data_IF_912253283040
#
_entry.id   IF_912253283040
#
_cell.length_a   1.000
_cell.length_b   1.000
_cell.length_c   1.000
_cell.angle_alpha   90.00
_cell.angle_beta   90.00
_cell.angle_gamma   90.00
#
_symmetry.space_group_name_H-M   'P 1'
#
loop_
_entity.id
_entity.type
_entity.pdbx_description
1 polymer ?
#
# COMPACT_ATOMS: atom_id res chain seq x y z
N UNK A 1 -24.48 2.53 7.24
CA UNK A 1 -23.47 3.20 6.43
C UNK A 1 -23.41 2.14 5.14
N UNK A 2 -23.55 2.96 3.91
CA UNK A 2 -23.03 2.64 2.59
C UNK A 2 -21.58 2.29 2.47
N UNK A 3 -21.31 0.90 2.32
CA UNK A 3 -19.94 0.51 2.08
C UNK A 3 -19.48 1.73 0.88
N UNK A 4 -17.93 2.01 1.35
CA UNK A 4 -17.25 3.58 0.26
C UNK A 4 -17.63 1.96 -1.12
N UNK A 5 -17.76 2.93 -2.21
CA UNK A 5 -17.98 1.94 -3.86
C UNK A 5 -16.85 1.63 -4.01
N UNK A 6 -16.38 0.47 -4.46
CA UNK A 6 -14.97 -0.26 -4.81
C UNK A 6 -14.40 0.38 -6.01
N UNK A 7 -13.23 1.12 -5.66
CA UNK A 7 -12.76 2.24 -6.68
C UNK A 7 -12.24 1.79 -7.94
N UNK A 8 -12.22 0.22 -7.85
CA UNK A 8 -12.00 -0.45 -9.57
C UNK A 8 -13.17 -0.67 -9.97
N UNK A 9 -13.78 -0.93 -9.39
CA UNK A 9 -15.24 -0.73 -10.05
C UNK A 9 -15.83 0.70 -10.74
N UNK A 10 -16.17 1.76 -10.15
CA UNK A 10 -16.32 3.37 -10.49
C UNK A 10 -15.22 3.32 -11.60
N UNK A 11 -14.04 3.09 -11.39
CA UNK A 11 -12.81 3.39 -12.67
C UNK A 11 -13.46 2.36 -14.22
N UNK A 12 -13.60 1.27 -13.99
CA UNK A 12 -13.94 0.52 -15.30
C UNK A 12 -15.40 1.05 -15.66
N UNK A 13 -16.36 1.92 -15.01
CA UNK A 13 -17.64 2.35 -15.78
C UNK A 13 -17.15 3.19 -15.96
N UNK A 14 -15.96 4.00 -15.51
CA UNK A 14 -15.92 5.77 -16.80
C UNK A 14 -15.23 5.03 -17.61
N UNK A 15 -14.32 3.94 -17.75
CA UNK A 15 -13.60 3.85 -18.77
C UNK A 15 -14.88 2.84 -20.24
N UNK A 16 -15.27 2.09 -19.74
CA UNK A 16 -16.70 2.03 -20.62
C UNK A 16 -17.55 2.87 -21.21
N UNK A 17 -18.09 3.64 -20.01
CA UNK A 17 -18.40 4.89 -20.69
C UNK A 17 -17.63 6.00 -21.60
N UNK A 18 -16.20 6.08 -21.54
CA UNK A 18 -15.57 6.82 -22.40
C UNK A 18 -15.24 5.96 -23.87
N UNK A 19 -15.32 4.46 -23.61
CA UNK A 19 -15.17 3.81 -24.97
C UNK A 19 -16.79 3.62 -25.69
N UNK A 20 -18.02 3.90 -25.23
CA UNK A 20 -18.82 4.00 -25.33
C UNK A 20 -19.16 5.46 -26.19
N UNK A 21 -18.67 5.98 -25.54
CA UNK A 21 -18.63 7.75 -25.91
C UNK A 21 -17.91 7.51 -27.45
N UNK A 22 -16.71 7.01 -27.78
CA UNK A 22 -16.04 7.32 -28.30
C UNK A 22 -16.95 6.23 -29.58
N UNK A 23 -16.80 4.82 -29.20
CA UNK A 23 -17.79 4.49 -30.53
C UNK A 23 -19.14 4.96 -31.01
N UNK A 24 -19.81 5.69 -30.55
CA UNK A 24 -20.91 6.49 -30.69
C UNK A 24 -20.64 7.86 -31.77
N UNK A 25 -19.64 8.41 -31.34
CA UNK A 25 -18.84 9.33 -31.74
C UNK A 25 -18.12 8.53 -33.06
N UNK A 26 -17.77 7.68 -33.18
CA UNK A 26 -16.84 7.10 -34.22
C UNK A 26 -17.95 6.36 -35.54
N UNK A 27 -19.01 5.83 -34.92
CA UNK A 27 -20.23 5.02 -35.51
C UNK A 27 -20.66 6.87 -36.27
N UNK A 28 -20.96 7.85 -35.33
CA UNK A 28 -21.70 8.97 -36.16
C UNK A 28 -20.46 9.83 -37.50
N UNK A 29 -19.35 9.56 -37.56
CA UNK A 29 -18.52 10.18 -38.36
C UNK A 29 -18.72 9.21 -39.77
N UNK A 30 -18.53 7.57 -38.79
CA UNK A 30 -19.05 6.65 -40.20
C UNK A 30 -20.24 7.13 -41.09
N UNK A 31 -20.89 6.96 -40.79
CA UNK A 31 -22.43 7.17 -40.84
C UNK A 31 -22.40 8.88 -42.04
N UNK A 32 -21.67 9.90 -41.50
CA UNK A 32 -21.16 10.89 -41.86
C UNK A 32 -20.35 10.95 -42.99
N UNK A 33 -19.92 9.43 -43.55
CA UNK A 33 -19.80 9.53 -45.10
C UNK A 33 -17.77 9.36 -44.86
N UNK A 34 -17.12 9.28 -43.64
CA UNK A 34 -15.93 9.59 -43.30
C UNK A 34 -15.42 7.89 -44.12
N UNK A 35 -16.07 7.38 -43.96
CA UNK A 35 -15.44 5.72 -44.27
C UNK A 35 -15.40 5.29 -45.81
N UNK A 36 -15.92 6.47 -46.75
CA UNK A 36 -16.47 6.14 -48.33
C UNK A 36 -15.06 6.60 -48.97
N UNK A 37 -13.67 6.87 -48.16
CA UNK A 37 -12.80 7.53 -48.36
C UNK A 37 -11.20 6.95 -48.34
N UNK A 38 -10.48 6.63 -48.77
CA UNK A 38 -8.91 6.07 -47.96
C UNK A 38 -8.87 7.14 -47.15
N UNK A 39 -8.95 7.64 -47.29
CA UNK A 39 -8.20 9.23 -45.95
C UNK A 39 -9.20 9.23 -45.01
N UNK A 40 -10.57 8.80 -45.39
CA UNK A 40 -11.20 8.95 -44.19
C UNK A 40 -11.47 7.42 -43.74
N UNK A 41 -10.78 6.41 -44.01
CA UNK A 41 -10.59 5.21 -43.18
C UNK A 41 -9.09 5.69 -42.21
N UNK A 42 -8.00 6.09 -42.70
CA UNK A 42 -7.45 6.89 -41.82
C UNK A 42 -7.82 8.08 -40.78
N UNK A 43 -8.82 8.62 -40.88
CA UNK A 43 -9.19 9.33 -39.65
C UNK A 43 -10.00 8.55 -38.71
N UNK A 44 -10.37 7.52 -39.41
CA UNK A 44 -11.01 6.84 -38.11
C UNK A 44 -10.28 5.62 -37.72
N UNK A 45 -8.85 5.29 -37.93
CA UNK A 45 -7.76 4.83 -37.41
C UNK A 45 -6.85 5.91 -36.26
N UNK A 46 -6.92 6.69 -36.63
CA UNK A 46 -6.67 7.78 -35.94
C UNK A 46 -7.23 8.23 -34.67
N UNK A 47 -8.50 8.05 -34.76
CA UNK A 47 -9.74 8.01 -33.71
C UNK A 47 -9.52 6.96 -32.37
N UNK A 48 -9.19 6.12 -33.45
CA UNK A 48 -8.80 4.87 -32.34
C UNK A 48 -7.92 4.84 -31.75
N UNK A 49 -6.70 5.31 -32.38
CA UNK A 49 -5.11 5.26 -32.10
C UNK A 49 -5.29 6.15 -30.87
N UNK A 50 -5.85 7.57 -30.84
CA UNK A 50 -5.77 8.37 -29.94
C UNK A 50 -6.46 7.67 -28.76
N UNK A 51 -7.59 7.44 -28.82
CA UNK A 51 -8.36 5.99 -27.62
C UNK A 51 -7.71 5.44 -26.83
N UNK A 52 -6.76 4.45 -27.51
CA UNK A 52 -5.93 3.93 -27.30
C UNK A 52 -4.80 4.67 -26.40
N UNK A 53 -4.23 5.50 -26.43
CA UNK A 53 -3.17 6.45 -25.55
C UNK A 53 -3.91 6.76 -24.65
N UNK A 54 -5.10 7.44 -24.03
CA UNK A 54 -5.41 7.79 -22.79
C UNK A 54 -6.50 7.27 -22.39
N UNK A 55 -6.47 5.91 -22.95
CA UNK A 55 -7.39 5.18 -21.64
C UNK A 55 -6.75 4.13 -20.96
N UNK A 56 -5.59 3.57 -20.90
CA UNK A 56 -4.72 3.25 -20.29
C UNK A 56 -4.31 4.23 -19.08
N UNK A 57 -3.61 3.38 -18.13
CA UNK A 57 -3.30 3.79 -16.83
C UNK A 57 -1.62 4.49 -17.18
N UNK A 58 -1.27 6.04 -16.96
CA UNK A 58 0.25 6.25 -17.38
C UNK A 58 0.56 7.09 -16.03
N UNK A 59 1.97 5.82 -15.88
CA UNK A 59 2.46 6.84 -14.36
C UNK A 59 2.57 8.25 -14.52
N UNK A 60 3.30 8.94 -13.22
CA UNK A 60 3.33 9.98 -13.29
C UNK A 60 5.18 10.76 -13.96
N UNK A 61 5.26 11.07 -14.71
CA UNK A 61 6.61 11.70 -15.48
C UNK A 61 7.02 10.48 -16.39
N UNK A 62 5.94 9.73 -17.26
CA UNK A 62 6.48 9.10 -18.40
C UNK A 62 6.69 10.03 -19.17
N UNK A 63 8.03 9.42 -19.59
CA UNK A 63 8.33 10.32 -20.98
C UNK A 63 8.07 9.67 -22.76
N UNK A 64 7.65 8.40 -22.32
CA UNK A 64 6.60 7.42 -23.61
C UNK A 64 5.35 8.02 -24.08
N UNK A 65 4.53 8.79 -22.76
CA UNK A 65 3.46 9.44 -23.07
C UNK A 65 3.55 10.60 -24.53
N UNK A 66 4.25 11.36 -24.12
CA UNK A 66 4.42 12.76 -24.95
C UNK A 66 5.25 12.49 -26.10
N UNK A 67 5.70 11.48 -26.55
CA UNK A 67 5.88 11.03 -27.90
C UNK A 67 5.55 10.47 -28.17
N UNK A 68 5.05 9.23 -27.42
CA UNK A 68 3.45 8.43 -28.47
C UNK A 68 2.42 9.75 -28.97
N UNK A 69 2.01 10.65 -27.93
CA UNK A 69 0.88 11.98 -27.98
C UNK A 69 1.46 12.68 -29.99
N UNK A 70 2.65 13.31 -29.89
CA UNK A 70 3.53 14.49 -30.53
C UNK A 70 3.30 13.36 -31.88
N UNK A 71 3.51 11.50 -31.63
CA UNK A 71 3.76 10.85 -33.53
C UNK A 71 1.70 11.00 -33.75
N UNK A 72 1.04 11.17 -32.81
CA UNK A 72 -0.61 11.08 -33.27
C UNK A 72 -0.79 12.39 -33.55
N UNK A 73 -0.48 13.42 -32.68
CA UNK A 73 -0.39 14.63 -33.39
C UNK A 73 -0.35 15.38 -34.95
N UNK A 74 1.13 14.82 -35.17
CA UNK A 74 1.91 14.81 -36.37
C UNK A 74 0.98 14.07 -37.23
N UNK A 75 0.51 12.86 -36.78
CA UNK A 75 -0.13 12.07 -38.49
C UNK A 75 -1.44 12.69 -38.33
N UNK A 76 -2.01 13.52 -37.61
CA UNK A 76 -3.32 13.96 -37.71
C UNK A 76 -3.46 15.50 -38.46
N UNK A 77 -2.35 16.32 -38.23
CA UNK A 77 -1.71 17.40 -38.92
C UNK A 77 -1.13 16.95 -40.53
N UNK A 78 -0.76 15.51 -40.66
CA UNK A 78 -0.97 15.05 -42.40
C UNK A 78 -1.96 15.02 -42.70
N UNK A 79 -2.84 14.24 -42.24
CA UNK A 79 -3.91 13.68 -42.67
C UNK A 79 -4.91 14.78 -42.88
N UNK A 80 -4.91 15.70 -42.33
CA UNK A 80 -5.02 17.39 -42.54
C UNK A 80 -4.93 17.83 -43.67
N UNK A 81 -3.94 18.36 -43.83
CA UNK A 81 -2.95 18.65 -44.99
C UNK A 81 -3.92 17.93 -46.27
N UNK A 82 -3.48 16.42 -46.64
CA UNK A 82 -4.13 16.01 -47.35
C UNK A 82 -5.12 15.96 -47.89
N UNK A 83 -6.08 15.47 -46.28
CA UNK A 83 -7.87 16.52 -46.79
C UNK A 83 -7.98 17.21 -47.44
N UNK A 84 -7.60 18.53 -46.80
CA UNK A 84 -7.70 19.89 -47.64
C UNK A 84 -7.66 20.18 -48.73
N UNK A 85 -6.38 19.09 -49.06
CA UNK A 85 -5.70 19.19 -50.25
C UNK A 85 -6.53 18.40 -51.80
N UNK A 86 -7.42 17.40 -51.29
CA UNK A 86 -7.67 16.56 -52.12
C UNK A 86 -9.33 16.97 -52.51
N UNK A 87 -10.09 17.83 -51.66
CA UNK A 87 -11.53 18.44 -51.59
C UNK A 87 -12.32 18.24 -50.40
N UNK A 88 -12.61 19.40 -49.71
CA UNK A 88 -13.02 19.04 -48.57
C UNK A 88 -14.44 18.32 -48.56
N UNK A 89 -14.18 17.34 -47.84
CA UNK A 89 -15.32 16.23 -47.29
C UNK A 89 -16.72 16.92 -46.93
N UNK A 90 -17.50 17.05 -47.38
CA UNK A 90 -18.96 17.37 -46.77
C UNK A 90 -19.75 16.44 -46.32
N UNK A 91 -19.49 16.59 -44.80
CA UNK A 91 -19.63 15.74 -44.05
C UNK A 91 -18.44 15.96 -42.53
N UNK A 92 -18.47 14.57 -41.57
CA UNK A 92 -17.88 14.93 -40.45
C UNK A 92 -16.40 15.26 -41.00
N UNK A 93 -15.82 15.99 -39.93
CA UNK A 93 -14.43 16.56 -39.66
C UNK A 93 -13.74 15.40 -38.78
N UNK A 94 -14.36 14.51 -38.60
CA UNK A 94 -14.00 13.19 -37.73
C UNK A 94 -13.59 13.83 -36.01
N UNK A 95 -15.11 14.05 -35.65
CA UNK A 95 -15.72 14.89 -34.31
C UNK A 95 -14.89 13.35 -33.13
N UNK A 96 -15.04 11.73 -33.33
CA UNK A 96 -14.28 11.24 -32.72
C UNK A 96 -12.81 11.33 -32.24
N UNK A 97 -11.68 11.85 -33.34
CA UNK A 97 -10.71 12.14 -33.49
C UNK A 97 -10.29 13.50 -32.72
N UNK A 98 -11.35 14.14 -32.98
CA UNK A 98 -11.72 15.38 -31.57
C UNK A 98 -11.22 14.87 -30.33
N UNK A 99 -12.04 14.39 -30.41
CA UNK A 99 -12.42 14.09 -28.44
C UNK A 99 -11.33 13.18 -28.19
N UNK A 100 -10.57 12.48 -29.11
CA UNK A 100 -9.87 11.57 -28.87
C UNK A 100 -7.91 12.27 -28.44
N UNK A 101 -8.21 13.30 -29.42
CA UNK A 101 -6.99 14.17 -29.03
C UNK A 101 -7.46 14.93 -28.14
N UNK A 102 -8.71 15.20 -27.53
CA UNK A 102 -8.53 16.42 -26.16
C UNK A 102 -8.45 15.43 -25.25
N UNK A 103 -9.15 14.02 -24.93
CA UNK A 103 -8.60 12.79 -23.94
C UNK A 103 -6.75 12.69 -23.66
N UNK A 104 -6.27 12.61 -24.79
CA UNK A 104 -4.80 12.41 -24.99
C UNK A 104 -3.98 14.10 -24.24
N UNK A 105 -5.05 15.33 -24.79
CA UNK A 105 -3.92 16.47 -24.33
C UNK A 105 -3.93 16.60 -23.00
N UNK A 106 -5.58 16.07 -22.32
CA UNK A 106 -5.62 15.95 -20.92
C UNK A 106 -5.33 15.17 -20.32
N UNK A 107 -4.88 13.69 -20.23
CA UNK A 107 -3.65 12.85 -20.06
C UNK A 107 -2.38 13.14 -19.60
N UNK A 108 -1.62 13.79 -21.23
CA UNK A 108 -0.88 14.41 -21.34
C UNK A 108 -0.17 15.85 -20.42
N UNK A 109 -1.05 16.61 -20.21
CA UNK A 109 -0.75 17.46 -19.32
C UNK A 109 -0.93 17.17 -17.90
N UNK A 110 -1.67 16.46 -17.13
CA UNK A 110 -1.55 15.30 -16.14
C UNK A 110 -0.50 14.89 -15.74
N UNK A 111 0.07 13.94 -16.99
CA UNK A 111 0.47 12.62 -16.12
C UNK A 111 2.61 12.62 -17.24
N UNK A 112 2.55 13.69 -18.06
CA UNK A 112 3.82 13.79 -19.29
C UNK A 112 5.03 14.22 -18.23
N UNK A 113 6.03 13.96 -18.78
CA UNK A 113 7.67 14.61 -18.23
C UNK A 113 7.49 15.77 -18.81
N UNK A 114 7.67 17.01 -18.10
CA UNK A 114 7.85 18.34 -18.46
C UNK A 114 8.45 18.64 -19.67
N UNK A 115 10.09 17.55 -19.99
CA UNK A 115 10.85 18.21 -21.08
C UNK A 115 9.78 17.70 -22.63
N UNK A 116 9.50 17.27 -22.72
CA UNK A 116 8.70 16.60 -23.62
C UNK A 116 6.70 17.28 -23.56
N UNK A 117 6.21 17.50 -22.67
CA UNK A 117 5.21 17.27 -22.64
C UNK A 117 4.85 18.97 -23.04
N UNK A 118 5.88 19.82 -23.77
CA UNK A 118 5.09 21.27 -24.02
C UNK A 118 4.96 21.23 -25.69
N UNK A 119 6.28 19.92 -26.37
CA UNK A 119 6.19 19.88 -27.43
C UNK A 119 4.83 19.39 -28.16
N UNK A 120 4.47 17.94 -27.06
CA UNK A 120 3.65 17.29 -27.79
C UNK A 120 2.12 17.65 -27.46
N UNK A 121 1.94 18.88 -26.44
CA UNK A 121 0.77 20.28 -25.88
C UNK A 121 0.91 20.65 -27.50
N UNK A 122 1.15 21.75 -27.53
CA UNK A 122 1.47 22.52 -29.11
C UNK A 122 1.13 21.93 -29.95
N UNK A 123 2.15 20.65 -30.21
CA UNK A 123 1.63 19.89 -31.58
C UNK A 123 0.16 19.04 -31.46
N UNK A 124 -0.44 18.75 -30.54
CA UNK A 124 -2.03 18.40 -30.31
C UNK A 124 -2.87 19.35 -30.14
N UNK A 125 -2.78 20.68 -29.87
CA UNK A 125 -3.48 21.69 -29.99
C UNK A 125 -3.63 22.52 -31.25
N UNK A 126 -2.49 22.30 -31.87
CA UNK A 126 -2.15 22.96 -33.54
C UNK A 126 -3.16 21.38 -34.35
N UNK A 127 -3.05 20.11 -33.95
CA UNK A 127 -3.90 19.24 -34.87
C UNK A 127 -5.53 19.33 -34.25
N UNK A 128 -5.88 19.65 -33.04
CA UNK A 128 -7.33 19.74 -32.66
C UNK A 128 -7.86 21.02 -33.69
N UNK A 129 -6.66 22.29 -33.04
CA UNK A 129 -7.69 23.33 -33.66
C UNK A 129 -8.16 23.29 -35.35
N UNK A 130 -6.88 22.84 -36.00
CA UNK A 130 -7.35 22.65 -37.38
C UNK A 130 -7.90 21.40 -37.77
N UNK A 131 -8.33 20.71 -37.15
CA UNK A 131 -9.16 19.45 -37.76
C UNK A 131 -10.36 19.70 -38.41
N UNK A 132 -11.04 21.02 -37.90
CA UNK A 132 -11.98 21.45 -38.67
C UNK A 132 -11.97 21.91 -40.15
N UNK A 133 -10.78 22.11 -40.39
CA UNK A 133 -10.12 22.82 -41.79
C UNK A 133 -10.42 21.67 -42.80
N UNK A 134 -10.65 20.31 -42.56
CA UNK A 134 -11.04 19.21 -43.21
C UNK A 134 -12.31 19.10 -43.73
N UNK A 135 -13.82 19.95 -42.87
CA UNK A 135 -14.64 20.33 -43.67
C UNK A 135 -14.63 21.23 -44.68
N UNK A 136 -14.04 22.34 -44.65
CA UNK A 136 -13.60 23.65 -45.33
C UNK A 136 -13.34 24.57 -44.70
N UNK A 137 -13.49 25.95 -45.28
CA UNK A 137 -13.48 27.23 -44.48
C UNK A 137 -14.92 27.38 -44.28
N UNK A 138 -16.19 27.21 -44.55
CA UNK A 138 -17.66 27.79 -44.01
C UNK A 138 -17.53 28.33 -42.74
N UNK A 139 -18.03 29.47 -42.11
CA UNK A 139 -18.28 29.64 -40.82
C UNK A 139 -18.43 28.30 -39.99
N UNK A 140 -19.60 27.59 -39.94
CA UNK A 140 -19.77 26.15 -39.26
C UNK A 140 -18.14 25.92 -38.44
N UNK A 141 -17.61 25.60 -39.89
CA UNK A 141 -16.01 24.73 -39.07
C UNK A 141 -15.00 25.40 -38.55
N UNK A 142 -15.48 27.13 -38.79
CA UNK A 142 -14.31 28.08 -37.86
C UNK A 142 -15.31 28.20 -36.55
N UNK A 143 -16.56 28.12 -36.69
CA UNK A 143 -17.14 28.19 -35.50
C UNK A 143 -17.01 27.28 -34.37
N UNK A 144 -16.44 25.56 -35.11
CA UNK A 144 -16.16 24.48 -34.70
C UNK A 144 -14.71 24.04 -34.10
N UNK A 145 -13.83 24.91 -34.93
CA UNK A 145 -12.45 25.01 -34.48
C UNK A 145 -12.46 26.20 -32.96
N UNK A 146 -13.04 27.13 -32.95
CA UNK A 146 -13.31 28.02 -31.92
C UNK A 146 -13.35 27.16 -30.52
N UNK A 147 -14.57 26.41 -30.60
CA UNK A 147 -14.99 25.13 -29.58
C UNK A 147 -14.21 24.53 -28.95
N UNK A 148 -13.41 23.63 -30.42
CA UNK A 148 -12.06 23.00 -29.70
C UNK A 148 -11.33 23.89 -29.68
N UNK A 149 -10.42 24.42 -29.54
CA UNK A 149 -10.05 25.32 -28.84
C UNK A 149 -10.12 25.76 -27.90
N UNK A 150 -11.35 26.12 -27.62
CA UNK A 150 -11.70 26.43 -26.02
C UNK A 150 -11.78 25.03 -25.44
N UNK A 151 -12.11 24.39 -25.72
CA UNK A 151 -12.19 22.50 -25.20
C UNK A 151 -10.82 22.02 -24.85
N UNK A 152 -9.88 22.58 -25.59
CA UNK A 152 -8.18 22.22 -25.52
C UNK A 152 -7.66 23.13 -24.44
N UNK A 153 -8.21 24.40 -24.31
CA UNK A 153 -7.03 25.00 -22.88
C UNK A 153 -8.26 24.84 -22.15
N UNK A 154 -9.63 24.23 -21.68
CA UNK A 154 -9.68 23.38 -20.87
C UNK A 154 -9.61 21.74 -20.48
N UNK A 155 -9.08 21.59 -21.30
CA UNK A 155 -8.08 19.79 -21.23
C UNK A 155 -7.15 20.22 -20.63
N UNK A 156 -6.44 20.92 -21.08
CA UNK A 156 -4.83 21.46 -20.71
C UNK A 156 -5.38 21.71 -18.95
N UNK A 157 -5.88 23.19 -18.91
CA UNK A 157 -6.10 23.45 -17.07
C UNK A 157 -7.14 22.68 -16.12
N UNK A 158 -7.68 21.71 -17.11
CA UNK A 158 -7.86 20.09 -15.53
C UNK A 158 -6.88 19.59 -15.67
N UNK A 159 -6.13 19.23 -16.79
CA UNK A 159 -5.07 18.21 -16.85
C UNK A 159 -3.78 18.93 -15.75
N UNK A 160 -3.45 20.02 -15.93
CA UNK A 160 -2.39 20.58 -14.96
C UNK A 160 -3.20 21.03 -13.22
N UNK A 161 -4.50 21.28 -13.24
CA UNK A 161 -4.86 21.45 -12.17
C UNK A 161 -5.32 20.22 -11.49
N UNK A 162 -5.85 19.21 -11.48
CA UNK A 162 -5.35 17.84 -11.36
C UNK A 162 -3.95 17.51 -10.86
N UNK A 163 -3.04 17.45 -11.81
CA UNK A 163 -1.62 17.37 -11.20
C UNK A 163 -1.20 18.36 -10.31
N UNK A 164 -1.43 20.00 -10.05
CA UNK A 164 -0.99 20.63 -9.35
C UNK A 164 -1.68 20.06 -7.56
N UNK A 165 -3.17 19.73 -7.48
CA UNK A 165 -3.52 18.78 -6.48
C UNK A 165 -2.81 18.03 -6.06
N UNK A 166 -2.85 16.77 -7.08
CA UNK A 166 -2.01 15.85 -6.34
C UNK A 166 -0.41 16.20 -5.94
N UNK A 167 0.13 16.84 -6.35
CA UNK A 167 1.43 17.26 -5.94
C UNK A 167 0.97 17.97 -4.43
N UNK A 168 0.31 18.76 -4.10
CA UNK A 168 -0.25 19.30 -3.24
C UNK A 168 -0.26 18.35 -1.66
N UNK A 169 -1.25 17.67 -2.43
CA UNK A 169 -1.83 16.44 -1.59
C UNK A 169 -0.23 15.70 -0.98
N UNK A 170 0.81 14.83 -2.01
CA UNK A 170 1.77 14.42 -1.83
C UNK A 170 2.40 15.37 -0.47
N UNK A 171 2.68 16.93 -1.03
CA UNK A 171 3.53 17.53 -0.01
C UNK A 171 3.16 17.69 1.49
N UNK A 172 1.69 18.10 1.50
CA UNK A 172 1.34 17.67 2.55
C UNK A 172 1.28 16.66 3.72
N UNK A 173 1.49 15.42 3.05
CA UNK A 173 1.02 14.35 3.71
C UNK A 173 2.73 14.14 4.24
N UNK A 174 3.54 14.28 3.42
CA UNK A 174 4.75 14.18 3.83
C UNK A 174 5.40 15.09 4.44
N UNK A 175 4.61 16.86 4.61
CA UNK A 175 4.78 17.56 5.79
C UNK A 175 4.42 17.10 7.19
N UNK A 176 3.51 16.39 7.08
CA UNK A 176 2.60 15.82 8.37
C UNK A 176 3.17 14.41 9.07
N UNK A 177 4.39 13.91 7.97
CA UNK A 177 4.85 12.74 8.68
C UNK A 177 6.35 13.39 9.39
N UNK A 178 6.77 14.41 8.49
CA UNK A 178 7.92 15.18 9.23
C UNK A 178 7.37 15.73 10.53
N UNK A 179 6.65 16.63 10.49
CA UNK A 179 6.04 17.60 11.94
C UNK A 179 5.83 15.98 12.87
N UNK A 180 5.07 14.76 12.64
CA UNK A 180 4.69 13.65 13.62
C UNK A 180 6.06 13.07 14.11
N UNK A 181 7.16 13.39 13.32
CA UNK A 181 8.54 12.42 13.46
C UNK A 181 8.93 13.33 14.41
N UNK A 182 9.42 14.52 14.31
CA UNK A 182 9.61 15.78 15.07
C UNK A 182 9.06 15.94 16.29
N UNK A 183 7.60 16.05 16.91
CA UNK A 183 7.01 15.90 17.72
C UNK A 183 7.44 14.73 18.52
N UNK A 184 7.75 13.16 17.88
CA UNK A 184 7.96 11.86 18.86
C UNK A 184 9.24 12.40 19.13
N UNK A 185 10.47 12.52 18.32
CA UNK A 185 12.11 13.01 18.78
C UNK A 185 12.22 13.92 19.62
N UNK A 186 10.88 15.06 20.46
CA UNK A 186 10.85 15.96 21.41
C UNK A 186 10.81 14.96 22.62
N UNK A 187 9.33 14.13 22.25
CA UNK A 187 8.60 13.55 23.57
C UNK A 187 9.50 12.37 23.79
N UNK A 188 10.66 11.42 23.04
CA UNK A 188 11.69 10.88 23.30
C UNK A 188 12.54 10.93 24.08
N UNK A 189 12.99 12.37 23.96
CA UNK A 189 14.12 13.38 24.20
C UNK A 189 13.64 13.86 25.56
N UNK A 190 12.47 14.23 26.07
CA UNK A 190 11.95 14.73 27.03
C UNK A 190 12.04 13.34 27.93
N UNK A 191 11.21 12.42 27.28
CA UNK A 191 11.05 10.94 28.17
C UNK A 191 12.81 10.31 29.03
N UNK A 192 13.85 10.75 27.98
CA UNK A 192 14.95 9.83 28.34
C UNK A 192 15.39 11.19 28.97
N UNK A 193 15.53 12.65 29.33
CA UNK A 193 15.52 13.18 30.05
C UNK A 193 15.83 13.38 31.68
N UNK A 194 14.01 13.12 31.44
CA UNK A 194 13.61 12.94 32.87
C UNK A 194 14.25 11.78 33.69
N UNK A 195 14.00 10.21 32.79
CA UNK A 195 14.54 8.85 33.39
C UNK A 195 16.00 9.30 33.63
N UNK A 196 17.01 9.06 32.83
CA UNK A 196 18.43 9.88 33.35
C UNK A 196 18.46 10.76 34.26
N UNK A 197 17.64 11.92 34.53
CA UNK A 197 17.69 12.93 35.77
C UNK A 197 18.00 12.05 37.13
N UNK A 198 16.57 11.41 37.02
CA UNK A 198 15.87 10.42 38.28
C UNK A 198 17.23 9.29 38.63
N UNK A 199 18.20 8.85 37.44
CA UNK A 199 18.97 8.05 37.87
C UNK A 199 20.35 8.78 38.13
N UNK A 200 20.35 9.55 38.18
CA UNK A 200 21.39 10.73 38.17
C UNK A 200 21.16 11.35 40.07
N UNK A 201 20.15 11.36 40.24
CA UNK A 201 19.69 11.80 41.68
C UNK A 201 19.62 10.38 42.59
N UNK A 202 19.41 9.72 42.04
CA UNK A 202 19.75 8.36 43.10
C UNK A 202 20.73 7.79 43.44
N UNK A 203 21.24 7.87 42.50
CA UNK A 203 23.05 7.70 42.60
C UNK A 203 23.82 8.70 43.21
N UNK A 204 23.71 9.99 42.97
CA UNK A 204 23.77 11.20 43.57
C UNK A 204 23.94 11.09 45.90
N UNK A 205 22.30 10.42 45.70
CA UNK A 205 21.97 10.07 47.14
C UNK A 205 22.47 8.46 47.70
N UNK A 206 22.75 8.10 47.06
CA UNK A 206 23.08 6.52 46.97
C UNK A 206 24.86 7.27 47.92
N UNK A 207 25.68 7.53 46.82
CA UNK A 207 26.45 7.97 47.39
C UNK A 207 26.86 8.81 48.70
N UNK A 208 25.89 9.92 49.10
CA UNK A 208 26.09 10.56 50.20
C UNK A 208 25.64 9.70 51.69
N UNK A 209 25.20 8.97 50.91
CA UNK A 209 24.84 8.03 52.38
C UNK A 209 25.86 6.71 52.62
N UNK A 210 27.20 6.39 51.76
CA UNK A 210 27.48 5.20 51.46
C UNK A 210 28.48 4.53 52.75
N UNK A 211 28.99 5.88 53.27
CA UNK A 211 29.56 5.35 54.60
C UNK A 211 29.12 5.18 55.83
N UNK A 212 27.58 5.93 55.49
CA UNK A 212 26.76 5.35 56.83
C UNK A 212 25.55 4.57 57.00
N UNK A 213 24.96 4.04 56.09
CA UNK A 213 24.41 2.95 55.97
C UNK A 213 24.52 2.25 54.31
N UNK A 214 25.46 1.41 54.57
CA UNK A 214 25.91 0.42 53.21
C UNK A 214 25.03 -0.12 52.75
N UNK A 215 23.54 -0.78 53.09
CA UNK A 215 22.60 -1.66 52.51
C UNK A 215 21.36 -0.40 52.41
N UNK A 216 21.48 0.63 52.83
CA UNK A 216 20.56 1.65 51.92
C UNK A 216 21.31 1.69 49.65
N UNK A 217 22.83 1.86 50.14
CA UNK A 217 23.15 1.65 49.00
C UNK A 217 22.58 1.01 48.23
N UNK A 218 22.69 -0.43 48.95
CA UNK A 218 22.57 -1.63 47.51
C UNK A 218 21.13 -1.40 47.29
N UNK A 219 20.19 -0.86 47.97
CA UNK A 219 18.75 -0.74 47.74
C UNK A 219 18.42 -0.01 46.62
N UNK A 220 19.53 1.35 46.65
CA UNK A 220 19.31 2.30 45.73
C UNK A 220 19.97 1.72 44.25
N UNK A 221 21.17 0.92 44.37
CA UNK A 221 21.74 0.67 43.40
C UNK A 221 20.57 -0.63 42.52
N UNK A 222 19.93 -1.23 43.10
CA UNK A 222 19.09 -2.50 42.78
C UNK A 222 17.61 -1.35 41.77
N UNK A 223 16.96 -0.01 42.86
CA UNK A 223 16.29 1.06 42.53
C UNK A 223 16.59 1.53 40.60
N UNK A 224 18.27 1.97 40.46
CA UNK A 224 18.99 2.29 39.90
C UNK A 224 18.77 1.28 38.21
N UNK A 225 19.41 0.03 38.50
CA UNK A 225 19.06 -1.13 37.91
C UNK A 225 17.94 -1.06 37.19
N UNK A 226 16.42 -1.43 37.78
CA UNK A 226 15.16 -1.50 37.24
C UNK A 226 14.86 -0.34 36.45
N UNK A 227 14.95 0.84 37.22
CA UNK A 227 14.54 2.43 36.76
C UNK A 227 15.51 2.68 34.95
N UNK A 228 16.43 1.56 34.91
CA UNK A 228 17.59 1.57 33.56
C UNK A 228 17.08 0.80 32.39
N UNK A 229 16.78 -0.29 33.27
CA UNK A 229 16.25 -1.48 32.60
C UNK A 229 14.92 -1.21 32.27
N UNK A 230 13.77 -0.54 32.82
CA UNK A 230 12.35 -0.44 31.98
C UNK A 230 12.53 0.98 31.39
N UNK A 231 12.96 1.88 31.83
CA UNK A 231 13.48 3.17 30.67
C UNK A 231 14.27 2.22 29.16
N UNK A 232 15.12 1.64 29.54
CA UNK A 232 15.30 0.92 28.22
C UNK A 232 14.12 -0.39 27.03
N UNK A 233 13.70 -0.36 28.06
CA UNK A 233 12.11 -1.30 27.40
C UNK A 233 11.33 -0.57 27.03
N UNK A 234 11.49 0.49 26.88
CA UNK A 234 9.99 1.52 27.30
C UNK A 234 11.18 2.65 25.42
N UNK A 235 11.62 2.47 25.80
CA UNK A 235 12.45 3.21 24.52
C UNK A 235 12.62 2.43 23.22
N UNK A 236 12.82 1.18 23.70
CA UNK A 236 12.91 -0.08 22.39
C UNK A 236 11.30 -0.01 22.05
N UNK A 237 10.36 0.26 23.06
CA UNK A 237 8.73 -0.16 22.15
C UNK A 237 8.59 1.08 21.35
N UNK A 238 8.76 2.18 22.10
CA UNK A 238 8.75 3.91 21.53
C UNK A 238 9.42 3.77 20.05
N UNK A 239 10.79 3.24 19.58
CA UNK A 239 11.62 3.45 18.32
C UNK A 239 10.71 2.17 17.66
N UNK A 240 10.07 1.07 18.40
CA UNK A 240 9.49 -0.12 16.92
C UNK A 240 8.50 0.48 16.64
N UNK A 241 7.78 1.13 17.33
CA UNK A 241 6.09 1.90 16.21
C UNK A 241 7.03 3.04 15.74
N UNK A 242 8.07 3.50 15.46
CA UNK A 242 8.14 4.22 14.45
C UNK A 242 9.15 3.72 13.34
N UNK A 243 9.71 2.29 13.50
CA UNK A 243 10.42 2.17 12.62
C UNK A 243 8.93 0.83 12.00
N UNK A 244 8.15 1.00 12.19
CA UNK A 244 7.03 -0.10 11.58
C UNK A 244 5.63 -0.09 12.26
N UNK A 245 4.91 1.29 11.84
CA UNK A 245 3.80 1.19 12.62
C UNK A 245 2.84 0.25 12.83
N UNK A 246 2.85 -0.86 12.16
CA UNK A 246 2.26 -2.18 12.02
C UNK A 246 3.34 -3.42 12.58
N UNK A 247 4.64 -2.98 13.22
CA UNK A 247 5.13 -3.64 14.16
C UNK A 247 5.13 -3.79 15.44
N UNK A 248 4.89 -4.44 16.29
CA UNK A 248 4.47 -4.56 17.59
C UNK A 248 6.22 -4.31 18.38
N UNK A 249 6.02 -3.22 19.18
CA UNK A 249 7.12 -2.94 20.17
C UNK A 249 8.51 -3.91 20.45
N UNK A 250 8.00 -5.39 20.98
CA UNK A 250 8.75 -6.27 21.60
C UNK A 250 9.08 -7.37 20.59
N UNK A 251 9.16 -7.13 19.25
CA UNK A 251 10.02 -7.93 18.31
C UNK A 251 11.62 -8.08 18.35
N UNK A 252 12.25 -8.73 18.99
CA UNK A 252 13.63 -8.73 18.95
C UNK A 252 14.30 -8.25 17.41
N UNK A 253 15.37 -7.98 16.97
CA UNK A 253 16.48 -7.28 15.98
C UNK A 253 17.13 -9.02 15.89
N UNK A 254 16.46 -9.86 15.50
CA UNK A 254 17.02 -11.13 14.79
C UNK A 254 16.98 -11.58 13.90
N UNK A 255 17.91 -12.46 12.90
CA UNK A 255 17.82 -13.16 11.87
C UNK A 255 16.41 -13.45 11.30
N UNK A 256 16.22 -13.35 10.79
CA UNK A 256 14.60 -13.74 9.75
C UNK A 256 14.53 -15.52 10.92
N UNK A 257 14.04 -15.57 11.73
CA UNK A 257 13.67 -16.85 12.49
C UNK A 257 12.56 -17.59 11.59
N UNK A 258 13.00 -18.75 11.35
CA UNK A 258 11.60 -19.58 10.74
C UNK A 258 11.71 -20.69 11.82
N UNK A 259 10.65 -21.89 11.39
CA UNK A 259 10.27 -22.78 12.11
C UNK A 259 11.16 -24.15 12.26
N UNK A 260 12.61 -23.55 11.67
CA UNK A 260 14.01 -24.64 12.32
C UNK A 260 14.09 -23.88 13.32
N UNK A 261 14.49 -22.91 13.75
CA UNK A 261 14.66 -22.01 14.88
C UNK A 261 13.93 -22.41 16.24
N UNK A 262 12.55 -23.31 16.08
CA UNK A 262 11.57 -23.55 17.15
C UNK A 262 12.39 -24.25 18.43
N UNK A 263 13.08 -25.04 18.10
CA UNK A 263 13.95 -25.60 19.14
C UNK A 263 14.20 -24.66 20.29
N UNK A 264 14.89 -24.00 19.77
CA UNK A 264 15.79 -22.77 20.23
C UNK A 264 15.19 -21.78 20.86
N UNK A 265 14.15 -21.66 20.54
CA UNK A 265 12.82 -20.81 20.81
C UNK A 265 12.15 -21.27 22.29
N UNK A 266 11.95 -22.72 22.38
CA UNK A 266 11.78 -23.17 23.19
C UNK A 266 12.26 -23.63 24.32
N UNK A 267 13.67 -23.86 24.32
CA UNK A 267 14.69 -23.63 25.13
C UNK A 267 15.05 -22.52 25.97
N UNK A 268 14.91 -21.40 25.30
CA UNK A 268 14.89 -19.73 25.96
C UNK A 268 13.32 -20.19 26.43
N UNK A 269 12.43 -20.38 25.97
CA UNK A 269 11.32 -20.36 27.08
C UNK A 269 11.42 -21.27 28.32
N UNK A 270 11.89 -22.49 28.38
CA UNK A 270 11.84 -23.20 29.13
C UNK A 270 12.60 -22.92 30.25
N UNK A 271 14.07 -22.17 29.79
CA UNK A 271 15.19 -21.56 30.88
C UNK A 271 14.59 -19.93 31.28
N UNK A 272 13.26 -19.77 31.14
CA UNK A 272 12.70 -18.68 31.46
C UNK A 272 11.84 -18.61 32.32
N UNK A 273 11.67 -20.05 33.35
CA UNK A 273 10.82 -20.17 34.57
C UNK A 273 9.20 -19.98 34.04
N UNK A 274 8.91 -20.74 33.12
CA UNK A 274 7.60 -20.47 32.86
C UNK A 274 7.04 -21.84 32.48
N UNK A 275 6.01 -22.17 31.91
CA UNK A 275 5.13 -24.01 31.97
C UNK A 275 6.52 -24.71 31.03
N UNK A 276 6.56 -25.64 31.56
CA UNK A 276 7.20 -26.52 30.20
C UNK A 276 7.05 -26.99 29.12
N UNK A 277 7.61 -26.27 28.13
CA UNK A 277 7.44 -26.35 26.62
C UNK A 277 7.56 -26.96 26.05
N UNK A 278 6.69 -27.73 24.96
CA UNK A 278 7.05 -30.02 24.11
C UNK A 278 6.87 -29.20 22.54
N UNK A 279 7.96 -29.56 22.06
CA UNK A 279 7.80 -29.19 20.55
C UNK A 279 7.64 -31.06 19.45
N UNK A 280 6.62 -30.71 18.61
CA UNK A 280 6.09 -32.34 18.15
C UNK A 280 6.13 -31.73 16.93
N UNK A 281 6.89 -32.16 15.72
CA UNK A 281 7.18 -32.22 14.52
C UNK A 281 6.98 -33.29 14.10
N UNK A 282 6.05 -32.82 12.48
CA UNK A 282 5.28 -34.27 12.16
C UNK A 282 5.31 -33.62 10.77
N UNK A 283 6.37 -34.63 9.61
CA UNK A 283 6.73 -34.30 8.11
C UNK A 283 8.05 -33.33 8.58
N UNK A 284 8.75 -33.20 6.46
CA UNK A 284 10.02 -32.60 6.97
C UNK A 284 9.46 -30.97 6.63
N UNK A 285 9.85 -30.14 7.64
CA UNK A 285 9.97 -28.93 7.30
C UNK A 285 10.93 -27.95 6.73
N UNK A 286 11.86 -28.92 6.22
CA UNK A 286 12.85 -28.11 5.12
C UNK A 286 12.04 -27.67 4.01
N UNK A 287 13.13 -26.66 3.54
CA UNK A 287 12.22 -26.18 2.18
C UNK A 287 10.61 -25.39 2.12
N UNK A 288 10.17 -24.98 3.39
CA UNK A 288 9.03 -24.33 3.39
C UNK A 288 9.23 -22.73 3.02
N UNK A 289 8.45 -22.11 2.61
CA UNK A 289 8.62 -20.75 2.10
C UNK A 289 8.55 -19.85 3.16
N UNK A 290 9.56 -18.87 2.78
CA UNK A 290 10.22 -18.08 4.03
C UNK A 290 9.04 -17.26 4.62
N UNK A 291 7.98 -16.62 3.71
CA UNK A 291 7.25 -16.16 4.70
C UNK A 291 6.15 -16.97 5.31
N UNK A 292 5.95 -18.42 5.11
CA UNK A 292 5.04 -19.41 6.14
C UNK A 292 6.37 -19.75 7.32
N UNK A 293 7.52 -19.77 6.97
CA UNK A 293 8.35 -20.51 7.70
C UNK A 293 8.21 -18.97 8.88
N UNK A 294 8.52 -17.97 8.49
CA UNK A 294 8.57 -17.20 9.33
C UNK A 294 7.31 -16.30 10.37
N UNK A 295 6.49 -16.77 9.22
CA UNK A 295 4.81 -16.42 9.99
C UNK A 295 4.07 -17.54 11.08
N UNK A 296 4.49 -18.93 10.73
CA UNK A 296 4.40 -19.46 11.93
C UNK A 296 5.39 -19.68 12.96
N UNK A 297 6.99 -19.46 12.65
CA UNK A 297 7.57 -19.03 14.08
C UNK A 297 7.21 -18.10 14.87
N UNK A 298 6.76 -16.78 14.70
CA UNK A 298 6.06 -15.58 15.13
C UNK A 298 4.39 -16.24 15.77
N UNK A 299 3.86 -16.63 15.51
CA UNK A 299 2.36 -17.70 15.87
C UNK A 299 2.74 -18.32 16.88
N UNK A 300 3.86 -18.91 16.84
CA UNK A 300 4.44 -20.16 18.01
C UNK A 300 5.12 -19.49 19.61
N UNK A 301 6.06 -18.08 19.09
CA UNK A 301 6.49 -17.34 19.77
C UNK A 301 5.49 -16.12 20.46
N UNK A 302 4.20 -15.79 20.12
CA UNK A 302 3.31 -15.22 20.91
C UNK A 302 2.65 -15.93 21.34
N UNK A 303 2.31 -16.93 21.08
CA UNK A 303 1.05 -17.83 21.64
C UNK A 303 1.98 -18.90 22.75
N UNK A 304 3.27 -18.78 23.17
CA UNK A 304 4.17 -19.02 24.00
C UNK A 304 4.50 -17.96 25.54
N UNK A 305 4.10 -16.74 24.46
CA UNK A 305 4.23 -15.16 25.43
C UNK A 305 2.97 -15.15 26.21
N UNK A 306 2.05 -15.09 25.17
CA UNK A 306 0.31 -15.10 25.78
C UNK A 306 0.29 -16.09 27.01
N UNK A 307 0.82 -17.55 26.89
CA UNK A 307 0.58 -18.78 27.56
C UNK A 307 1.72 -18.50 28.73
N UNK A 308 2.59 -17.20 29.06
CA UNK A 308 3.42 -16.78 30.19
C UNK A 308 3.17 -15.70 30.88
N UNK A 309 1.97 -14.71 30.35
CA UNK A 309 1.62 -13.79 30.91
C UNK A 309 0.10 -13.95 31.32
N UNK A 310 -0.46 -14.93 30.55
CA UNK A 310 -2.16 -15.38 30.82
C UNK A 310 -1.80 -16.64 31.52
N UNK A 311 -1.81 -17.58 31.42
CA UNK A 311 -2.26 -18.70 31.52
C UNK A 311 -1.61 -19.45 33.17
N UNK A 312 -2.21 -18.38 34.04
CA UNK A 312 -2.55 -18.97 35.21
C UNK A 312 -2.52 -20.42 35.84
N UNK A 313 -0.85 -21.30 36.27
CA UNK A 313 -1.02 -22.61 36.63
C UNK A 313 -0.87 -23.23 35.49
N UNK A 314 -0.07 -23.14 34.54
CA UNK A 314 0.10 -23.87 33.29
C UNK A 314 1.21 -24.76 33.98
N UNK A 315 1.32 -25.96 33.38
CA UNK A 315 2.12 -26.55 33.72
C UNK A 315 3.16 -27.41 32.53
N UNK A 316 2.52 -27.30 31.65
CA UNK A 316 2.85 -27.82 30.07
C UNK A 316 2.37 -27.01 29.09
N UNK A 317 3.08 -26.29 27.88
CA UNK A 317 2.66 -26.02 26.81
C UNK A 317 3.46 -26.71 26.17
N UNK A 318 2.44 -27.63 24.65
CA UNK A 318 2.45 -28.08 23.82
C UNK A 318 2.41 -27.58 22.64
N UNK A 319 3.39 -27.65 21.56
CA UNK A 319 3.50 -27.38 20.13
C UNK A 319 3.90 -28.48 19.01
N UNK A 320 2.62 -27.81 18.28
CA UNK A 320 2.63 -28.95 16.93
C UNK A 320 2.48 -28.18 15.67
N UNK A 321 3.50 -28.75 14.99
CA UNK A 321 3.71 -28.45 13.62
C UNK A 321 3.75 -29.66 12.79
N UNK A 322 2.73 -29.54 12.05
CA UNK A 322 2.48 -30.48 10.77
C UNK A 322 2.71 -30.27 9.27
N UNK A 323 3.54 -30.95 8.90
CA UNK A 323 3.75 -30.61 7.05
C UNK A 323 2.52 -31.78 6.31
N UNK A 324 1.67 -31.22 5.75
CA UNK A 324 1.21 -31.91 4.67
C UNK A 324 1.64 -31.51 3.23
N UNK A 325 0.95 -32.08 2.27
CA UNK A 325 1.27 -31.45 1.30
C UNK A 325 0.94 -30.21 0.54
N UNK A 326 -0.33 -29.80 1.07
CA UNK A 326 -0.72 -28.82 1.07
C UNK A 326 -0.82 -27.58 2.05
N UNK A 327 -0.58 -27.77 3.07
CA UNK A 327 -0.63 -26.59 4.44
C UNK A 327 0.59 -27.05 5.16
N UNK A 328 1.03 -25.88 6.12
CA UNK A 328 1.49 -26.25 7.46
C UNK A 328 0.46 -25.70 8.58
N UNK A 329 0.44 -26.77 9.05
CA UNK A 329 -0.18 -26.57 10.55
C UNK A 329 0.20 -26.48 11.92
N UNK A 330 -0.23 -25.29 12.57
CA UNK A 330 0.39 -25.21 14.26
C UNK A 330 0.03 -24.96 15.09
N UNK A 331 -0.32 -25.56 16.03
CA UNK A 331 -1.10 -25.85 17.25
C UNK A 331 -0.08 -25.70 18.20
N UNK A 332 -0.93 -24.38 19.13
CA UNK A 332 0.13 -24.40 20.28
C UNK A 332 -0.92 -24.20 21.23
N UNK A 333 -1.16 -25.21 22.60
CA UNK A 333 -1.77 -25.38 23.61
C UNK A 333 -1.01 -25.25 24.99
N UNK A 334 -2.35 -24.98 26.14
CA UNK A 334 -1.55 -25.19 27.44
C UNK A 334 -2.74 -25.83 28.50
N UNK A 335 -1.89 -26.43 29.20
CA UNK A 335 -2.75 -27.07 30.79
C UNK A 335 -3.80 -26.31 31.69
N UNK A 336 -3.19 -25.39 31.69
CA UNK A 336 -3.28 -24.11 32.68
C UNK A 336 -5.10 -23.61 32.28
N UNK A 337 -5.82 -22.79 33.40
CA UNK A 337 -7.41 -23.19 33.63
C UNK A 337 -7.36 -21.45 32.62
N UNK A 338 -9.12 -21.67 32.46
CA UNK A 338 -9.33 -20.50 31.93
C UNK A 338 -8.73 -18.74 32.92
N UNK A 339 -8.31 -18.00 31.96
CA UNK A 339 -7.72 -16.44 32.54
C UNK A 339 -9.07 -16.03 33.67
N UNK A 340 -8.39 -16.36 35.00
CA UNK A 340 -9.32 -15.38 36.21
C UNK A 340 -10.27 -14.19 36.18
N UNK A 341 -9.87 -13.76 34.88
CA UNK A 341 -10.97 -12.28 34.80
C UNK A 341 -11.39 -12.06 33.27
N UNK A 342 -12.25 -13.18 32.79
CA UNK A 342 -13.40 -13.56 32.20
C UNK A 342 -14.23 -12.31 32.33
N UNK A 343 -13.67 -11.03 32.60
CA UNK A 343 -14.98 -9.99 32.42
C UNK A 343 -15.40 -9.55 30.93
N UNK A 344 -16.50 -9.84 30.32
CA UNK A 344 -16.32 -9.47 28.69
C UNK A 344 -16.19 -8.37 28.39
N UNK A 345 -14.89 -8.09 28.31
CA UNK A 345 -14.25 -6.59 27.83
C UNK A 345 -14.35 -7.23 26.22
N UNK A 346 -15.09 -6.43 25.62
CA UNK A 346 -15.30 -6.48 24.26
C UNK A 346 -14.53 -5.68 23.48
N UNK A 347 -12.96 -6.18 23.57
CA UNK A 347 -11.86 -6.29 22.90
C UNK A 347 -11.23 -7.13 22.83
N UNK A 348 -10.63 -7.95 21.81
CA UNK A 348 -9.70 -8.68 21.40
C UNK A 348 -8.51 -7.95 21.85
N UNK A 349 -7.69 -8.80 22.08
CA UNK A 349 -6.56 -8.23 22.73
C UNK A 349 -5.87 -8.17 21.45
N UNK A 350 -5.04 -6.83 21.50
CA UNK A 350 -4.19 -6.15 19.86
C UNK A 350 -3.32 -7.42 19.45
N UNK A 351 -2.78 -8.71 20.69
CA UNK A 351 -2.33 -9.54 20.26
C UNK A 351 -2.78 -10.69 19.07
N UNK A 352 -3.96 -10.65 18.86
CA UNK A 352 -4.48 -12.09 18.06
C UNK A 352 -4.94 -11.03 17.17
N UNK A 353 -5.34 -9.86 16.93
CA UNK A 353 -5.44 -9.14 15.85
C UNK A 353 -4.51 -8.96 14.74
N UNK A 354 -3.24 -8.28 15.55
CA UNK A 354 -2.39 -8.41 14.48
C UNK A 354 -1.75 -9.92 13.82
N UNK A 355 -2.00 -10.80 14.98
CA UNK A 355 -1.19 -12.32 14.43
C UNK A 355 -2.05 -12.47 13.15
N UNK A 356 -3.90 -12.39 13.55
CA UNK A 356 -4.80 -12.72 12.54
C UNK A 356 -4.57 -12.25 11.27
N UNK A 357 -4.29 -10.54 11.06
CA UNK A 357 -3.69 -9.91 9.66
C UNK A 357 -2.62 -10.53 8.78
N UNK A 358 -1.36 -10.95 9.66
CA UNK A 358 -0.22 -10.99 9.04
C UNK A 358 -0.56 -13.08 8.17
N UNK A 359 -1.12 -14.23 9.36
CA UNK A 359 -1.92 -14.93 8.91
C UNK A 359 -2.63 -14.90 7.90
N UNK A 360 -3.02 -14.18 7.59
CA UNK A 360 -4.37 -14.01 6.56
C UNK A 360 -3.36 -13.46 5.44
N UNK A 361 -2.25 -12.17 5.37
CA UNK A 361 -1.61 -11.72 4.56
C UNK A 361 -0.77 -13.03 3.78
N UNK A 362 -0.24 -13.71 4.20
CA UNK A 362 -0.08 -15.58 3.95
C UNK A 362 -0.89 -16.21 2.92
N UNK A 363 -2.31 -15.67 3.03
CA UNK A 363 -3.56 -16.74 2.64
C UNK A 363 -3.53 -18.06 4.01
N UNK A 364 -3.25 -17.59 4.89
CA UNK A 364 -3.38 -18.41 6.19
C UNK A 364 -4.95 -18.31 7.02
N UNK A 365 -4.77 -19.05 7.81
CA UNK A 365 -5.90 -19.18 8.64
C UNK A 365 -5.63 -19.52 9.85
N UNK A 366 -6.42 -18.42 11.18
CA UNK A 366 -5.59 -18.69 12.50
C UNK A 366 -6.90 -18.58 13.76
N UNK A 367 -7.00 -19.26 14.10
CA UNK A 367 -8.26 -18.94 15.12
C UNK A 367 -7.64 -19.43 17.24
N UNK A 368 -8.23 -18.69 17.63
CA UNK A 368 -8.08 -18.76 19.17
C UNK A 368 -8.65 -19.01 20.00
N UNK A 369 -9.00 -20.12 21.01
CA UNK A 369 -9.80 -20.36 22.28
C UNK A 369 -9.68 -20.76 23.11
N UNK A 370 -10.33 -21.16 24.18
CA UNK A 370 -10.85 -22.22 25.21
C UNK A 370 -10.57 -23.34 24.45
N UNK A 371 -9.61 -24.34 25.18
CA UNK A 371 -9.49 -26.06 24.93
C UNK A 371 -10.37 -26.50 25.35
N UNK A 372 -10.73 -27.86 24.85
CA UNK A 372 -11.60 -28.95 25.06
C UNK A 372 -11.25 -29.60 26.34
N UNK A 373 -10.04 -29.73 26.81
CA UNK A 373 -9.45 -30.24 27.42
C UNK A 373 -9.30 -29.48 28.77
N UNK A 374 -9.41 -27.71 28.61
CA UNK A 374 -8.92 -26.92 29.35
C UNK A 374 -7.94 -26.29 28.41
N UNK A 375 -7.64 -25.01 29.87
CA UNK A 375 -6.18 -24.16 28.75
C UNK A 375 -6.67 -23.10 27.80
N UNK A 376 -6.08 -22.64 26.89
CA UNK A 376 -5.80 -22.22 25.59
C UNK A 376 -5.72 -22.35 24.13
N UNK A 377 -5.96 -22.61 23.13
CA UNK A 377 -5.44 -23.52 22.03
C UNK A 377 -5.59 -22.41 21.10
N UNK A 378 -4.08 -22.06 20.40
CA UNK A 378 -3.91 -21.35 19.16
C UNK A 378 -3.66 -22.25 17.93
N UNK A 379 -4.70 -22.03 16.75
CA UNK A 379 -4.41 -23.33 15.84
C UNK A 379 -4.07 -21.89 14.75
N UNK A 380 -3.18 -22.53 13.48
CA UNK A 380 -2.95 -21.48 12.65
C UNK A 380 -2.65 -22.58 11.26
N UNK A 381 -3.46 -22.42 10.11
CA UNK A 381 -2.87 -23.20 9.09
C UNK A 381 -2.54 -22.12 7.54
N UNK A 382 -1.50 -22.62 7.03
CA UNK A 382 -0.43 -21.66 6.20
C UNK A 382 -0.27 -22.88 5.14
N UNK A 383 -1.07 -22.00 3.58
CA UNK A 383 -0.64 -22.96 1.99
C UNK A 383 0.59 -23.03 2.08
N UNK A 384 0.98 -24.23 1.49
CA UNK A 384 2.12 -24.25 0.69
C UNK A 384 2.49 -23.84 -0.49
N UNK A 385 1.24 -24.00 -1.16
CA UNK A 385 0.76 -23.37 -2.79
C UNK A 385 0.30 -22.10 -2.80
N UNK A 386 1.70 -20.98 -2.43
CA UNK A 386 1.30 -19.55 -2.75
C UNK A 386 0.96 -19.60 -4.31
N UNK A 387 0.07 -19.46 -4.71
CA UNK A 387 -0.58 -18.84 -6.04
C UNK A 387 -0.25 -17.24 -5.71
N UNK A 388 1.13 -16.70 -6.58
CA UNK A 388 1.05 -15.22 -6.05
C UNK A 388 -0.32 -14.70 -6.90
N UNK A 389 -1.00 -14.13 -6.54
CA UNK A 389 -1.86 -13.37 -6.75
C UNK A 389 -1.38 -12.06 -7.80
N UNK A 390 -0.87 -12.28 -8.94
CA UNK A 390 -0.63 -11.15 -9.88
C UNK A 390 -1.72 -10.13 -9.80
#
# INVERSE_FOLDING_TARGET
MLKPPNRTALRRLGQLAALLVMAVLGAFDVLGGLANSPLGVLQVLSAVATAAVWLPRHEQGSVRLPKVALVLALASLVITVLVAGTAPTRGSFGVAEAVGLLGVLFVVSRRADPNWAVAAVVATVAAVGLLPVRGGLAYQYVIAGLILALAAAAAIGGGVYLRTIEASRMRTMDAVRAEQRAEFARDLHDFIAHHVTGIVVQAQGARFVAEQDPQRVLLALEQIEHAGAETMASMRRMVGVLRDPQARPDAPLAPIAGVLELPVLLEQFNGAGGPLSRLHVDGDVHGLPVEVSTSAYRVVMEALTNIRQHADGARVADVWIRRTPEWLLVRVANDGGPPRSATPRDRPGYGLVGLTERVRAVGGRISAGPGIEGGWVVDAAFPLNLKVVQ
#
